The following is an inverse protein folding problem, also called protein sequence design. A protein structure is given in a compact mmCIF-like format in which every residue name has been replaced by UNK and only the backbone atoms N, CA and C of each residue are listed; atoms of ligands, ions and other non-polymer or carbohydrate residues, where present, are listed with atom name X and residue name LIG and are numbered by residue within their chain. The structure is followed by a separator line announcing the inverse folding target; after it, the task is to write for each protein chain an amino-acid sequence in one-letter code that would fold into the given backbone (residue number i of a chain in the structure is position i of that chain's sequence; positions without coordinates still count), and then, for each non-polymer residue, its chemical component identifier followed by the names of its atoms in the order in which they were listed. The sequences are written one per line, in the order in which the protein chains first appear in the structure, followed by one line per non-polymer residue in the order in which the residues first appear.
data_IF_697413341024
#
_entry.id   IF_697413341024
#
_cell.length_a   1.000
_cell.length_b   1.000
_cell.length_c   1.000
_cell.angle_alpha   90.00
_cell.angle_beta   90.00
_cell.angle_gamma   90.00
#
_symmetry.space_group_name_H-M   'P 1'
#
loop_
_entity.id
_entity.type
_entity.pdbx_description
1 polymer ?
#
# COMPACT_ATOMS: atom_id res chain seq x y z
N UNK A 1 10.21 4.62 19.73
CA UNK A 1 9.65 5.04 18.43
C UNK A 1 9.54 4.32 18.07
N UNK A 2 8.50 3.66 17.36
CA UNK A 2 8.46 2.22 16.51
C UNK A 2 8.60 3.03 15.15
N UNK A 3 9.12 3.07 14.67
CA UNK A 3 10.46 3.03 13.23
C UNK A 3 9.75 2.16 11.73
N UNK A 4 8.43 2.20 11.26
CA UNK A 4 7.71 1.83 10.67
C UNK A 4 8.24 1.53 9.08
N UNK A 5 8.71 0.07 8.80
CA UNK A 5 9.51 0.29 7.67
C UNK A 5 8.62 -0.45 6.79
N UNK A 6 8.72 0.31 5.49
CA UNK A 6 8.36 -0.26 3.99
C UNK A 6 9.70 -1.15 3.31
N UNK A 7 9.00 -2.29 2.99
CA UNK A 7 10.08 -3.47 2.70
C UNK A 7 10.91 -3.12 1.52
N UNK A 8 12.37 -3.37 1.42
CA UNK A 8 12.84 -3.22 0.06
C UNK A 8 12.22 -3.33 -1.01
N UNK A 9 11.49 -4.32 -0.90
CA UNK A 9 10.92 -5.25 -2.05
C UNK A 9 9.55 -4.14 -2.70
N UNK A 10 8.92 -3.62 -2.06
CA UNK A 10 7.87 -2.66 -2.41
C UNK A 10 7.64 -1.97 -3.77
N UNK A 11 7.18 -2.41 -4.53
CA UNK A 11 6.93 -1.08 -5.69
C UNK A 11 5.35 -0.11 -5.82
N UNK A 12 4.70 -1.15 -5.46
CA UNK A 12 3.43 -0.27 -5.11
C UNK A 12 2.73 -0.56 -3.47
N UNK A 13 2.01 0.83 -3.37
CA UNK A 13 1.68 0.45 -2.31
C UNK A 13 -0.23 1.09 -2.49
N UNK A 14 -0.84 0.70 -1.72
CA UNK A 14 -2.27 0.78 -1.73
C UNK A 14 -3.05 0.89 -0.40
N UNK A 15 -4.03 2.03 -0.14
CA UNK A 15 -4.65 2.25 0.80
C UNK A 15 -5.84 1.80 0.98
N UNK A 16 -6.49 1.40 1.99
CA UNK A 16 -8.22 0.47 1.85
C UNK A 16 -8.79 1.31 2.53
N UNK A 17 -10.18 0.89 2.49
CA UNK A 17 -11.68 1.89 2.92
C UNK A 17 -11.09 2.39 4.38
N UNK A 18 -10.65 1.40 5.18
CA UNK A 18 -9.76 1.54 6.94
C UNK A 18 -9.06 2.35 7.20
N UNK A 19 -8.84 2.78 6.09
CA UNK A 19 -7.15 3.31 6.17
C UNK A 19 -5.59 2.89 6.18
N UNK A 20 -5.92 1.74 6.18
CA UNK A 20 -4.86 1.05 6.36
C UNK A 20 -3.50 1.04 5.12
N UNK A 21 -2.68 1.21 5.50
CA UNK A 21 -1.73 1.21 4.19
C UNK A 21 -1.18 -0.61 3.84
N UNK A 22 -0.88 -0.31 2.70
CA UNK A 22 -0.01 -2.00 1.92
C UNK A 22 0.85 -1.61 0.88
N UNK A 23 1.54 -2.99 0.96
CA UNK A 23 3.10 -2.72 0.73
C UNK A 23 2.83 -4.04 -1.06
N UNK A 24 3.05 -4.24 -1.89
CA UNK A 24 2.82 -4.75 -2.59
C UNK A 24 3.80 -4.91 -3.83
N UNK A 25 4.90 -5.71 -4.20
CA UNK A 25 5.89 -6.34 -5.18
C UNK A 25 5.44 -6.15 -6.67
N UNK A 26 3.62 -6.35 -6.92
CA UNK A 26 2.86 -5.93 -8.40
C UNK A 26 2.05 -5.15 -7.82
N UNK A 27 1.46 -4.69 -8.89
CA UNK A 27 0.78 -4.12 -9.20
C UNK A 27 -0.81 -4.28 -8.85
N UNK A 28 -1.54 -3.84 -7.56
CA UNK A 28 -2.57 -4.49 -7.18
C UNK A 28 -3.36 -4.36 -7.77
N UNK A 29 -4.72 -5.03 -8.19
CA UNK A 29 -6.01 -5.01 -8.25
C UNK A 29 -7.23 -4.93 -7.47
N UNK A 30 -8.02 -3.96 -8.05
CA UNK A 30 -9.15 -3.46 -6.73
C UNK A 30 -10.26 -4.11 -7.00
N UNK A 31 -10.49 -5.45 -5.93
CA UNK A 31 -11.92 -6.33 -6.58
C UNK A 31 -13.16 -6.02 -6.02
N UNK A 32 -14.31 -5.86 -6.49
CA UNK A 32 -15.73 -5.76 -6.09
C UNK A 32 -16.12 -5.93 -4.86
N UNK A 33 -15.09 -6.34 -3.99
CA UNK A 33 -15.44 -7.10 -2.52
C UNK A 33 -14.62 -5.94 -1.85
N UNK A 34 -14.25 -4.49 -2.06
CA UNK A 34 -13.56 -3.56 -1.43
C UNK A 34 -12.63 -4.11 -1.14
N UNK A 35 -11.44 -4.78 -1.50
CA UNK A 35 -10.53 -5.15 -1.14
C UNK A 35 -9.39 -5.08 -2.34
N UNK A 36 -8.10 -4.97 -1.48
CA UNK A 36 -6.66 -5.03 -2.61
C UNK A 36 -6.48 -6.65 -3.13
N UNK A 37 -6.54 -6.76 -4.00
CA UNK A 37 -5.70 -8.27 -4.40
C UNK A 37 -4.31 -7.79 -5.07
N UNK A 38 -3.39 -8.82 -5.11
CA UNK A 38 -2.29 -9.10 -5.85
C UNK A 38 -1.88 -10.52 -5.98
N UNK A 39 -1.01 -10.87 -6.87
CA UNK A 39 -0.86 -12.17 -7.21
C UNK A 39 0.59 -12.80 -6.20
N UNK A 40 1.15 -11.48 -6.45
CA UNK A 40 2.79 -11.41 -5.14
C UNK A 40 2.19 -11.49 -3.78
N UNK A 41 3.81 -10.54 -3.54
CA UNK A 41 3.65 -10.51 -2.01
C UNK A 41 2.76 -9.26 -1.16
N UNK A 42 2.12 -9.25 -0.14
CA UNK A 42 1.35 -8.18 0.43
C UNK A 42 1.91 -8.63 1.76
N UNK A 43 2.19 -7.27 2.18
CA UNK A 43 1.57 -6.89 3.90
C UNK A 43 1.62 -5.36 4.39
N UNK A 44 0.48 -5.85 5.20
CA UNK A 44 0.43 -4.46 6.19
C UNK A 44 1.52 -3.40 6.14
N UNK A 45 1.58 -2.30 6.22
CA UNK A 45 2.49 -1.51 6.16
C UNK A 45 1.65 -0.04 7.31
N UNK A 46 3.04 0.85 7.64
CA UNK A 46 2.68 2.21 8.53
C UNK A 46 3.89 3.11 7.73
N UNK A 47 3.31 4.18 6.98
CA UNK A 47 4.19 5.01 6.29
C UNK A 47 4.54 5.92 7.00
N UNK A 48 6.16 5.98 7.63
CA UNK A 48 6.20 6.70 8.45
C UNK A 48 6.26 8.58 8.15
N UNK A 49 6.21 8.90 6.93
CA UNK A 49 5.83 10.05 6.78
C UNK A 49 5.56 10.27 5.08
N UNK A 50 5.15 11.07 4.64
CA UNK A 50 4.03 11.07 3.22
C UNK A 50 5.74 11.23 2.16
N UNK A 51 6.63 11.60 2.46
CA UNK A 51 7.62 11.92 1.36
C UNK A 51 8.44 10.37 1.22
N UNK A 52 8.43 9.50 1.98
CA UNK A 52 8.37 7.75 2.16
C UNK A 52 7.57 7.32 0.96
N UNK A 53 6.63 7.65 0.77
CA UNK A 53 5.30 7.35 0.10
C UNK A 53 5.75 7.88 -2.08
N UNK A 54 6.56 9.06 -2.03
CA UNK A 54 6.48 9.31 -3.10
C UNK A 54 7.82 8.75 -3.86
N UNK A 55 8.37 8.01 -3.58
CA UNK A 55 9.39 7.17 -4.32
C UNK A 55 8.82 5.75 -4.51
N UNK A 56 7.41 5.25 -4.63
CA UNK A 56 6.79 4.29 -4.97
C UNK A 56 6.35 4.71 -6.25
N UNK A 57 6.30 3.67 -7.46
CA UNK A 57 5.92 3.87 -8.90
C UNK A 57 4.33 3.85 -8.79
N UNK A 58 3.80 3.71 -7.88
CA UNK A 58 2.06 3.81 -7.76
C UNK A 58 1.74 4.01 -6.81
N UNK A 59 1.15 5.04 -6.14
CA UNK A 59 0.39 5.08 -4.82
C UNK A 59 -0.84 4.94 -5.06
N UNK A 60 -2.10 3.92 -4.83
CA UNK A 60 -3.43 3.80 -4.89
C UNK A 60 -4.03 4.30 -3.42
N UNK A 61 -5.43 4.65 -3.68
CA UNK A 61 -6.01 5.27 -2.31
C UNK A 61 -7.42 5.22 -2.66
N UNK A 62 -7.98 4.50 -1.65
CA UNK A 62 -9.75 4.59 -2.42
C UNK A 62 -10.48 5.51 -1.19
N UNK A 63 -11.00 6.47 -2.16
CA UNK A 63 -11.62 7.82 -0.74
C UNK A 63 -12.78 7.36 -1.20
N UNK A 64 -13.78 6.71 0.20
CA UNK A 64 -15.50 6.34 0.49
C UNK A 64 -15.70 7.82 0.11
N UNK A 65 -16.38 7.36 -1.04
CA UNK A 65 -17.45 8.54 -1.18
C UNK A 65 -18.54 9.09 -0.51
#
# INVERSE_FOLDING_TARGET
MKFYTIPKWTKYIAQDSNGNWWAYDEKPKYDLRLDWSASGNCQQIFPVVASTLSQYKGIYQYLDA
#
